data_IF_738687463705
#
_entry.id   IF_738687463705
#
_cell.length_a   1.000
_cell.length_b   1.000
_cell.length_c   1.000
_cell.angle_alpha   90.00
_cell.angle_beta   90.00
_cell.angle_gamma   90.00
#
_symmetry.space_group_name_H-M   'P 1'
#
loop_
_entity.id
_entity.type
_entity.pdbx_description
1 polymer ?
#
# COMPACT_ATOMS: atom_id res chain seq x y z
N UNK A 1 -7.51 -2.85 5.70
CA UNK A 1 -6.51 -1.50 5.91
C UNK A 1 -7.04 -0.84 7.16
N UNK A 2 -6.01 -0.45 7.52
CA UNK A 2 -5.91 0.43 9.01
C UNK A 2 -5.79 1.79 8.58
N UNK A 3 -6.06 2.81 9.73
CA UNK A 3 -6.25 4.33 9.47
C UNK A 3 -6.44 4.54 11.26
N UNK A 4 -5.49 5.73 11.37
CA UNK A 4 -6.06 6.06 12.78
C UNK A 4 -6.82 7.19 12.34
N UNK A 5 -7.83 6.92 12.43
CA UNK A 5 -8.91 8.16 12.25
C UNK A 5 -9.62 9.23 13.96
N UNK A 6 -9.08 10.21 14.34
CA UNK A 6 -9.75 11.05 15.43
C UNK A 6 -9.29 10.53 17.08
N UNK A 7 -7.92 10.17 16.48
CA UNK A 7 -7.57 9.22 17.35
C UNK A 7 -7.49 7.64 17.75
N UNK A 8 -8.84 7.15 17.11
CA UNK A 8 -8.87 5.68 17.65
C UNK A 8 -8.30 4.89 16.00
N UNK A 9 -7.89 3.93 16.61
CA UNK A 9 -7.40 2.86 15.35
C UNK A 9 -8.26 2.37 14.59
N UNK A 10 -8.57 2.22 13.37
CA UNK A 10 -10.21 1.62 12.57
C UNK A 10 -9.29 0.82 11.48
N UNK A 11 -9.58 -0.52 11.65
CA UNK A 11 -9.44 -1.23 10.75
C UNK A 11 -10.55 -1.84 9.93
N UNK A 12 -10.48 -2.25 8.62
CA UNK A 12 -11.67 -2.62 7.67
C UNK A 12 -11.10 -3.94 6.84
N UNK A 13 -12.24 -4.64 6.66
CA UNK A 13 -12.17 -5.60 5.67
C UNK A 13 -13.21 -5.36 4.57
N UNK A 14 -11.65 -5.87 3.16
CA UNK A 14 -12.83 -5.19 2.14
C UNK A 14 -13.02 -6.72 1.35
N UNK A 15 -14.12 -6.84 0.63
CA UNK A 15 -14.57 -8.24 -0.47
C UNK A 15 -13.78 -7.65 -1.54
N UNK A 16 -12.76 -8.34 -2.52
CA UNK A 16 -12.82 -8.22 -3.56
C UNK A 16 -13.49 -7.71 -4.25
N UNK A 17 -14.38 -8.79 -4.53
CA UNK A 17 -16.09 -8.35 -5.82
C UNK A 17 -16.90 -7.98 -4.92
N UNK A 18 -16.73 -6.62 -4.30
CA UNK A 18 -18.16 -6.09 -4.20
C UNK A 18 -18.33 -5.01 -4.62
N UNK A 19 -19.60 -4.54 -5.03
CA UNK A 19 -20.26 -3.62 -5.69
C UNK A 19 -20.35 -2.69 -5.02
N UNK A 20 -20.37 -2.31 -3.94
CA UNK A 20 -20.07 -0.98 -2.74
C UNK A 20 -18.20 -0.61 -3.12
N UNK A 21 -17.37 -1.36 -3.85
CA UNK A 21 -16.29 -0.73 -4.06
C UNK A 21 -15.75 -0.59 -5.52
N UNK A 22 -15.82 0.69 -6.05
CA UNK A 22 -15.44 1.55 -6.93
C UNK A 22 -14.13 0.96 -7.34
N UNK A 23 -12.92 0.99 -7.16
CA UNK A 23 -11.97 0.42 -7.48
C UNK A 23 -10.48 0.46 -6.52
N UNK A 24 -9.39 -0.19 -6.69
CA UNK A 24 -8.54 -0.32 -5.29
C UNK A 24 -7.28 0.38 -6.39
N UNK A 25 -6.96 1.17 -5.57
CA UNK A 25 -5.35 1.77 -6.47
C UNK A 25 -4.58 1.97 -5.56
N UNK A 26 -3.26 1.22 -6.06
CA UNK A 26 -1.54 1.48 -5.22
C UNK A 26 -1.45 2.83 -5.12
N UNK A 27 -1.34 3.51 -4.50
CA UNK A 27 -0.76 4.67 -4.88
C UNK A 27 0.71 4.93 -4.32
N UNK A 28 1.42 3.96 -3.35
CA UNK A 28 2.85 3.74 -3.19
C UNK A 28 2.75 1.77 -2.70
N UNK A 29 4.25 2.07 -2.36
CA UNK A 29 4.36 0.84 -2.00
C UNK A 29 5.61 0.80 -0.97
N UNK A 30 5.16 0.20 0.40
CA UNK A 30 5.76 -0.12 1.31
C UNK A 30 7.03 -0.89 1.19
N UNK A 31 8.33 -0.83 1.84
CA UNK A 31 9.23 -1.61 2.03
C UNK A 31 8.90 -2.33 3.43
N UNK A 32 8.44 -3.64 3.49
CA UNK A 32 7.91 -4.67 4.05
C UNK A 32 8.35 -5.68 3.80
N UNK A 33 9.14 -6.97 5.19
CA UNK A 33 9.31 -8.06 4.89
C UNK A 33 8.12 -9.09 5.59
N UNK A 34 7.58 -9.16 5.84
CA UNK A 34 6.48 -9.75 6.09
C UNK A 34 4.69 -9.48 5.75
N UNK A 35 4.32 -10.39 5.04
CA UNK A 35 2.89 -10.96 4.07
C UNK A 35 1.64 -10.01 5.35
N UNK A 36 1.86 -10.52 6.33
CA UNK A 36 1.09 -9.91 7.59
C UNK A 36 1.42 -8.94 8.42
N UNK A 37 1.09 -7.63 8.15
CA UNK A 37 1.30 -6.16 9.07
C UNK A 37 0.63 -6.15 10.80
N UNK A 38 0.24 -7.43 11.75
CA UNK A 38 0.11 -6.97 12.68
C UNK A 38 0.64 -6.81 13.49
N UNK A 39 2.24 -6.80 13.46
CA UNK A 39 3.08 -6.03 14.36
C UNK A 39 2.88 -4.82 14.42
N UNK A 40 2.77 -3.92 13.73
CA UNK A 40 2.02 -2.61 13.46
C UNK A 40 0.50 -2.00 14.37
N UNK A 41 -0.05 -3.17 15.06
CA UNK A 41 -1.11 -2.89 16.19
C UNK A 41 -0.65 -2.36 17.44
N UNK A 42 0.60 -3.04 17.96
CA UNK A 42 1.12 -2.70 18.84
C UNK A 42 2.37 -1.09 19.06
N UNK A 43 2.46 -0.95 18.12
CA UNK A 43 3.27 0.27 17.87
C UNK A 43 2.69 1.79 17.54
N UNK A 44 3.18 2.79 17.53
CA UNK A 44 2.62 4.10 17.57
C UNK A 44 3.83 5.26 16.88
N UNK A 45 3.70 6.21 16.83
CA UNK A 45 4.05 7.51 16.42
C UNK A 45 5.31 7.00 14.87
N UNK A 46 5.98 7.39 14.83
CA UNK A 46 7.21 7.16 13.98
C UNK A 46 7.78 5.61 13.67
N UNK A 47 7.74 4.55 14.93
CA UNK A 47 7.59 3.25 15.00
C UNK A 47 6.32 2.61 14.12
N UNK A 48 5.60 3.23 13.84
CA UNK A 48 4.01 2.39 12.93
C UNK A 48 4.67 2.81 11.56
N UNK A 49 4.93 4.17 11.24
CA UNK A 49 5.43 4.77 9.86
C UNK A 49 6.05 3.04 9.23
N UNK A 50 5.07 2.84 7.81
CA UNK A 50 6.22 2.13 6.97
C UNK A 50 6.94 3.07 5.73
N UNK A 51 8.12 2.84 5.76
CA UNK A 51 9.08 3.38 4.78
C UNK A 51 9.02 3.02 3.07
N UNK A 52 8.84 3.81 2.53
CA UNK A 52 8.42 3.62 1.13
C UNK A 52 9.72 2.70 0.34
N UNK A 53 9.47 1.74 -0.50
CA UNK A 53 9.96 0.92 -1.40
C UNK A 53 10.17 1.94 -2.77
N UNK A 54 11.68 2.40 -2.45
CA UNK A 54 12.14 3.52 -3.60
C UNK A 54 12.60 2.77 -4.30
N UNK A 55 13.40 0.91 -4.76
CA UNK A 55 13.92 0.25 -5.53
C UNK A 55 12.72 -0.32 -6.25
N UNK A 56 11.66 -0.92 -5.66
CA UNK A 56 10.50 -1.49 -6.29
C UNK A 56 9.76 -0.47 -7.18
N UNK A 57 9.75 0.97 -6.69
CA UNK A 57 8.87 2.25 -7.53
C UNK A 57 9.96 2.18 -8.80
N UNK A 58 10.83 2.38 -8.63
CA UNK A 58 11.89 2.79 -9.90
C UNK A 58 11.93 1.74 -10.76
N UNK A 59 11.71 0.15 -10.38
CA UNK A 59 11.54 -0.60 -11.20
C UNK A 59 9.71 -0.89 -12.07
N UNK A 60 9.07 -0.35 -11.24
CA UNK A 60 7.50 -0.46 -11.75
C UNK A 60 7.67 0.98 -12.49
N UNK A 61 8.06 1.81 -12.64
CA UNK A 61 7.82 2.94 -13.39
C UNK A 61 8.96 2.92 -14.86
N UNK A 62 9.93 2.07 -14.67
CA UNK A 62 10.78 1.79 -15.59
C UNK A 62 10.25 0.56 -16.50
N UNK A 63 9.45 -0.40 -15.92
CA UNK A 63 8.46 -1.24 -16.78
C UNK A 63 7.47 -0.02 -17.88
N UNK A 64 6.90 0.50 -16.76
CA UNK A 64 5.89 1.34 -17.12
C UNK A 64 5.98 2.13 -18.35
N UNK A 65 7.35 2.74 -18.30
CA UNK A 65 8.29 3.58 -19.35
C UNK A 65 8.64 2.57 -20.85
N UNK A 66 8.81 1.09 -20.68
CA UNK A 66 9.15 0.32 -21.44
C UNK A 66 8.13 -0.22 -22.52
N UNK A 67 6.48 -0.34 -21.73
CA UNK A 67 5.35 -1.04 -22.14
C UNK A 67 4.69 -0.07 -23.07
N UNK A 68 5.36 1.35 -22.61
CA UNK A 68 4.77 2.59 -23.84
C UNK A 68 5.41 2.68 -24.85
N UNK A 69 6.82 2.71 -24.58
CA UNK A 69 7.45 2.87 -26.20
C UNK A 69 7.85 1.85 -26.97
N UNK A 70 6.76 0.61 -26.28
CA UNK A 70 6.72 -0.85 -27.29
C UNK A 70 5.38 -0.69 -27.53
N UNK A 71 4.46 0.58 -27.39
CA UNK A 71 2.90 0.12 -27.89
C UNK A 71 2.84 1.42 -29.09
N UNK A 72 4.00 2.04 -29.32
CA UNK A 72 4.46 2.76 -30.35
C UNK A 72 5.28 2.22 -31.84
#
# INVERSE_FOLDING_TARGET
>A
VRKISYGFGVERVFQTHSATIDSVEVKRRGAVRASKLYYLRGLEGKKARIKEDLAGNAKARAKAAAEAAAAE
#
